data_IF_015464090992
#
_entry.id   IF_015464090992
#
_cell.length_a   1.000
_cell.length_b   1.000
_cell.length_c   1.000
_cell.angle_alpha   90.00
_cell.angle_beta   90.00
_cell.angle_gamma   90.00
#
_symmetry.space_group_name_H-M   'P 1'
#
loop_
_entity.id
_entity.type
_entity.pdbx_description
1 polymer ?
#
# COMPACT_ATOMS: atom_id res chain seq x y z
N UNK A 1 2.57 -1.81 8.73
CA UNK A 1 1.73 -2.38 8.18
C UNK A 1 2.04 -3.80 7.55
N UNK A 2 2.41 -3.73 6.03
CA UNK A 2 1.55 -4.83 5.09
C UNK A 2 3.42 -6.09 4.67
N UNK A 3 4.71 -5.81 5.34
CA UNK A 3 5.64 -6.36 5.39
C UNK A 3 5.33 -7.84 6.07
N UNK A 4 4.58 -7.91 6.77
CA UNK A 4 4.27 -9.41 7.64
C UNK A 4 2.91 -10.18 6.86
N UNK A 5 2.12 -9.49 6.01
CA UNK A 5 0.96 -10.28 5.53
C UNK A 5 1.37 -11.21 4.40
N UNK A 6 1.23 -12.57 4.73
CA UNK A 6 0.88 -13.88 4.06
C UNK A 6 0.01 -13.76 3.31
N UNK A 7 -0.57 -13.51 2.10
CA UNK A 7 -1.88 -14.09 0.92
C UNK A 7 -1.66 -15.28 1.31
N UNK A 8 -2.38 -16.13 2.55
CA UNK A 8 -2.70 -17.68 2.64
C UNK A 8 -3.87 -17.97 1.78
N UNK A 9 -4.07 -18.29 0.32
CA UNK A 9 -5.54 -18.67 -0.19
C UNK A 9 -6.26 -19.49 1.17
N UNK A 10 -7.43 -19.11 1.39
CA UNK A 10 -8.60 -19.90 2.10
C UNK A 10 -8.33 -19.15 3.28
N UNK A 11 -8.20 -18.02 4.13
CA UNK A 11 -8.24 -17.93 5.27
C UNK A 11 -8.41 -16.02 5.34
N UNK A 12 -9.21 -15.52 4.51
CA UNK A 12 -9.96 -14.54 4.55
C UNK A 12 -11.41 -14.51 4.82
N UNK A 13 -11.97 -14.58 5.86
CA UNK A 13 -13.80 -14.80 5.48
C UNK A 13 -14.01 -13.30 4.98
N UNK A 14 -14.91 -13.31 3.76
CA UNK A 14 -15.67 -11.99 3.52
C UNK A 14 -16.75 -12.10 4.14
N UNK A 15 -16.94 -11.20 5.05
CA UNK A 15 -18.27 -11.15 5.62
C UNK A 15 -18.53 -9.85 4.90
N UNK A 16 -20.18 -9.85 4.27
CA UNK A 16 -20.85 -8.75 4.23
C UNK A 16 -21.35 -8.01 5.70
N UNK A 17 -20.87 -7.30 5.42
CA UNK A 17 -20.69 -6.32 7.06
C UNK A 17 -22.38 -5.94 7.37
N UNK A 18 -22.65 -5.85 8.43
CA UNK A 18 -24.13 -5.49 9.01
C UNK A 18 -24.33 -3.83 8.15
N UNK A 19 -25.07 -3.12 8.24
CA UNK A 19 -25.66 -1.91 7.92
C UNK A 19 -25.17 -1.00 9.13
N UNK A 20 -25.28 -1.07 9.80
CA UNK A 20 -24.86 -0.37 11.24
C UNK A 20 -23.31 -0.37 10.99
N UNK A 21 -22.68 -1.47 11.21
CA UNK A 21 -20.91 -1.48 11.10
C UNK A 21 -20.95 -0.70 9.66
N UNK A 22 -21.42 -0.89 8.90
CA UNK A 22 -21.39 -0.03 7.60
C UNK A 22 -21.13 1.94 7.68
N UNK A 23 -22.17 1.93 8.72
CA UNK A 23 -22.03 3.75 9.01
C UNK A 23 -20.89 4.01 10.14
N UNK A 24 -20.99 3.09 11.07
CA UNK A 24 -19.49 2.97 11.92
C UNK A 24 -18.45 3.67 10.92
N UNK A 25 -17.94 2.59 10.13
CA UNK A 25 -16.58 2.37 9.40
C UNK A 25 -16.98 3.97 8.54
N UNK A 26 -17.71 4.28 7.68
CA UNK A 26 -18.10 5.71 7.06
C UNK A 26 -17.52 6.93 7.96
N UNK A 27 -18.55 7.00 9.59
CA UNK A 27 -18.35 7.76 10.38
C UNK A 27 -16.76 8.04 10.80
N UNK A 28 -16.22 6.83 10.83
CA UNK A 28 -14.85 6.72 11.37
C UNK A 28 -13.75 7.01 10.34
N UNK A 29 -13.94 7.07 9.08
CA UNK A 29 -12.85 7.58 7.78
C UNK A 29 -13.36 9.09 7.91
N UNK A 30 -14.45 9.18 7.91
CA UNK A 30 -14.78 10.47 7.66
C UNK A 30 -14.12 11.65 8.75
N UNK A 31 -14.55 11.86 10.30
CA UNK A 31 -13.90 11.89 11.04
C UNK A 31 -12.25 12.26 11.40
N UNK A 32 -11.72 11.03 10.53
CA UNK A 32 -10.30 10.80 10.43
C UNK A 32 -10.04 12.13 9.33
N UNK A 33 -10.51 12.22 8.10
CA UNK A 33 -10.33 13.04 6.93
C UNK A 33 -11.60 13.98 6.47
N UNK A 34 -11.43 14.61 7.46
CA UNK A 34 -12.74 15.95 7.07
C UNK A 34 -12.39 16.27 5.48
N UNK A 35 -11.80 16.56 5.23
CA UNK A 35 -11.76 17.17 3.60
C UNK A 35 -12.69 16.11 2.29
N UNK A 36 -12.42 14.55 3.07
CA UNK A 36 -13.52 13.65 2.42
C UNK A 36 -14.61 14.09 2.11
N UNK A 37 -15.62 14.84 3.43
CA UNK A 37 -16.76 15.18 3.54
C UNK A 37 -17.55 15.66 2.21
N UNK A 38 -17.03 16.46 1.04
CA UNK A 38 -17.65 17.09 -0.22
C UNK A 38 -17.12 16.16 -1.20
N UNK A 39 -16.81 15.01 -1.13
CA UNK A 39 -16.88 14.09 -1.82
C UNK A 39 -17.42 12.91 -1.23
N UNK A 40 -18.21 12.85 -0.20
CA UNK A 40 -18.55 11.26 0.63
C UNK A 40 -19.65 10.72 -0.11
N UNK A 41 -20.47 10.80 -1.32
CA UNK A 41 -21.42 10.76 -1.99
C UNK A 41 -20.80 10.03 -3.40
N UNK A 42 -19.39 10.22 -3.79
CA UNK A 42 -18.77 9.91 -4.82
C UNK A 42 -18.23 8.85 -4.31
N UNK A 43 -17.32 8.88 -3.08
CA UNK A 43 -16.43 7.91 -2.11
C UNK A 43 -17.54 6.91 -1.54
N UNK A 44 -18.76 6.90 -1.32
CA UNK A 44 -19.82 6.04 0.06
C UNK A 44 -20.92 5.94 -1.32
N UNK A 45 -21.23 6.10 -2.07
CA UNK A 45 -22.51 5.48 -3.01
C UNK A 45 -23.70 5.01 -1.88
N UNK A 46 -24.86 5.69 -1.73
CA UNK A 46 -26.06 4.90 -0.83
C UNK A 46 -26.06 3.04 -1.54
N UNK A 47 -25.97 2.84 -2.74
CA UNK A 47 -26.48 1.44 -3.23
C UNK A 47 -25.65 0.71 -2.90
N UNK A 48 -24.08 1.00 -2.60
CA UNK A 48 -23.00 -0.22 -2.89
C UNK A 48 -22.57 -0.14 -1.28
N UNK A 49 -22.60 -1.80 -0.90
CA UNK A 49 -22.47 -1.85 0.02
C UNK A 49 -20.91 -1.92 0.35
N UNK A 50 -20.44 -1.53 1.43
CA UNK A 50 -18.91 -1.42 2.13
C UNK A 50 -18.99 -2.92 2.44
N UNK A 51 -17.36 -3.57 2.05
CA UNK A 51 -17.34 -4.87 2.40
C UNK A 51 -15.97 -4.83 3.03
N UNK A 52 -15.67 -5.80 4.28
CA UNK A 52 -14.79 -5.42 5.17
C UNK A 52 -13.97 -7.14 5.13
N UNK A 53 -13.17 -7.09 4.67
CA UNK A 53 -12.33 -8.48 4.50
C UNK A 53 -11.12 -8.50 5.75
N UNK A 54 -11.50 -9.17 6.17
CA UNK A 54 -10.57 -9.94 7.51
C UNK A 54 -9.17 -10.83 6.95
N UNK A 55 -8.09 -10.27 7.18
CA UNK A 55 -6.66 -10.82 7.31
C UNK A 55 -6.08 -11.11 8.35
N UNK A 56 -5.58 -12.16 8.33
CA UNK A 56 -4.36 -12.46 8.79
C UNK A 56 -3.49 -11.18 9.51
N UNK A 57 -3.13 -10.99 11.02
CA UNK A 57 -2.53 -10.68 11.79
C UNK A 57 -3.84 -9.12 12.38
N UNK A 58 -4.76 -9.65 11.98
CA UNK A 58 -5.62 -8.24 12.44
C UNK A 58 -5.66 -7.12 11.62
N UNK A 59 -5.29 -7.54 10.34
CA UNK A 59 -5.31 -6.89 9.42
C UNK A 59 -6.76 -6.61 8.63
N UNK A 60 -7.58 -5.36 8.69
CA UNK A 60 -9.03 -5.46 8.14
C UNK A 60 -8.72 -4.39 6.87
N UNK A 61 -9.23 -5.00 5.36
CA UNK A 61 -9.23 -4.45 4.32
C UNK A 61 -10.73 -3.81 3.92
N UNK A 62 -10.60 -2.72 3.79
CA UNK A 62 -12.11 -1.89 3.82
C UNK A 62 -12.42 -1.61 1.64
N UNK A 63 -13.27 -2.83 1.10
CA UNK A 63 -13.77 -2.56 -0.35
C UNK A 63 -14.92 -1.53 -0.56
N UNK A 64 -14.70 -1.23 -1.60
CA UNK A 64 -16.41 -0.31 -2.38
C UNK A 64 -15.94 -0.55 -3.35
N UNK A 65 -16.64 -0.88 -3.79
CA UNK A 65 -17.51 -1.31 -5.44
C UNK A 65 -16.01 -2.34 -6.22
N UNK A 66 -15.36 -2.96 -5.31
CA UNK A 66 -14.80 -3.86 -5.69
C UNK A 66 -13.14 -3.50 -6.16
N UNK A 67 -13.38 -2.40 -4.97
CA UNK A 67 -11.65 -1.65 -4.88
C UNK A 67 -11.39 -1.24 -3.71
N UNK A 68 -9.87 -1.08 -3.56
CA UNK A 68 -9.80 -1.14 -1.92
C UNK A 68 -9.25 0.00 -1.60
N UNK A 69 -10.14 0.56 -0.59
CA UNK A 69 -9.75 1.94 -0.17
C UNK A 69 -9.24 2.40 0.96
N UNK A 70 -9.20 1.73 2.12
CA UNK A 70 -8.58 1.96 3.00
C UNK A 70 -8.04 0.48 3.88
N UNK A 71 -7.31 0.57 4.29
CA UNK A 71 -6.66 -0.60 5.38
C UNK A 71 -6.60 -0.19 6.89
N UNK A 72 -6.95 -1.17 8.16
CA UNK A 72 -7.12 -0.72 9.01
C UNK A 72 -5.97 -1.88 10.02
N UNK A 73 -5.58 -1.86 11.37
CA UNK A 73 -4.85 -2.93 11.98
C UNK A 73 -5.85 -2.66 13.54
N UNK A 74 -6.49 -3.94 13.78
CA UNK A 74 -7.14 -4.24 14.98
C UNK A 74 -8.16 -2.99 15.00
N UNK A 75 -8.03 -1.99 15.90
CA UNK A 75 -8.84 -0.84 16.23
C UNK A 75 -8.14 0.34 15.65
N UNK A 76 -7.08 0.38 15.65
CA UNK A 76 -6.35 1.75 14.73
C UNK A 76 -7.11 2.62 14.12
N UNK A 77 -6.52 3.31 13.66
CA UNK A 77 -6.57 4.39 12.45
C UNK A 77 -6.85 3.65 10.99
N UNK A 78 -7.56 4.26 10.19
CA UNK A 78 -8.05 3.53 9.08
C UNK A 78 -7.27 4.53 7.72
N UNK A 79 -6.09 3.81 7.20
CA UNK A 79 -4.43 4.24 6.26
C UNK A 79 -5.40 3.90 5.14
N UNK A 80 -5.54 5.12 4.21
CA UNK A 80 -5.72 5.10 2.60
C UNK A 80 -4.96 4.14 1.48
N UNK A 81 -5.28 3.56 0.99
CA UNK A 81 -4.23 2.80 -0.09
C UNK A 81 -3.90 4.03 -1.03
N UNK A 82 -2.54 4.07 -1.44
CA UNK A 82 -1.85 4.88 -1.81
C UNK A 82 -2.56 5.44 -3.38
N UNK A 83 -3.07 4.93 -4.02
CA UNK A 83 -4.31 4.51 -5.39
C UNK A 83 -4.71 5.99 -4.96
N UNK A 84 -6.13 5.57 -3.41
CA UNK A 84 -6.64 6.48 -3.65
C UNK A 84 -6.61 7.39 -3.10
N UNK A 85 -5.33 7.32 -2.23
CA UNK A 85 -4.55 9.23 -1.98
C UNK A 85 -3.86 9.98 -3.15
N UNK A 86 -3.37 9.31 -3.94
CA UNK A 86 -3.22 9.88 -5.12
C UNK A 86 -4.51 10.53 -6.20
N UNK A 87 -5.88 9.87 -6.37
CA UNK A 87 -7.03 10.42 -6.42
C UNK A 87 -7.60 11.94 -6.13
N UNK A 88 -7.52 11.75 -4.24
CA UNK A 88 -7.43 12.64 -3.12
C UNK A 88 -6.30 13.24 -2.72
N UNK A 89 -5.15 13.82 -3.19
CA UNK A 89 -4.21 14.16 -2.44
C UNK A 89 -4.49 15.53 -1.72
N UNK A 90 -5.15 15.62 -1.26
CA UNK A 90 -5.60 17.28 -0.21
C UNK A 90 -6.19 16.30 0.83
N UNK A 91 -6.47 15.17 0.80
CA UNK A 91 -7.43 14.19 1.91
C UNK A 91 -6.61 14.48 3.08
N UNK A 92 -5.56 14.60 3.21
CA UNK A 92 -4.80 14.17 4.71
C UNK A 92 -3.45 15.44 4.05
N UNK A 93 -3.12 15.75 5.56
CA UNK A 93 -1.64 16.25 5.42
C UNK A 93 -0.41 15.65 5.16
N UNK A 94 0.23 16.31 4.78
CA UNK A 94 1.66 15.93 4.05
C UNK A 94 2.90 16.07 4.54
N UNK A 95 3.91 15.37 4.86
CA UNK A 95 5.35 15.65 5.18
C UNK A 95 5.88 15.15 4.23
N UNK A 96 6.97 16.35 3.55
CA UNK A 96 8.16 15.43 2.54
C UNK A 96 9.25 15.42 3.47
N UNK A 97 10.14 14.31 2.52
CA UNK A 97 11.11 13.55 3.27
C UNK A 97 12.09 13.82 2.16
N UNK A 98 13.41 14.25 2.85
CA UNK A 98 14.28 14.48 1.52
C UNK A 98 14.73 12.89 0.88
N UNK A 99 15.26 13.34 -0.35
CA UNK A 99 15.89 12.77 -1.14
C UNK A 99 16.81 11.30 -0.61
N UNK A 100 17.77 11.44 0.37
CA UNK A 100 18.28 10.60 1.16
C UNK A 100 17.88 9.43 1.61
N UNK A 101 16.27 9.64 1.70
CA UNK A 101 15.22 9.22 2.97
C UNK A 101 14.28 8.27 1.98
N UNK A 102 14.50 8.34 0.81
CA UNK A 102 13.20 7.94 0.09
C UNK A 102 13.69 6.37 -0.54
N UNK A 103 14.72 6.18 -0.70
CA UNK A 103 15.03 4.24 -0.78
C UNK A 103 14.89 3.76 0.28
N UNK A 104 14.76 3.88 1.58
CA UNK A 104 14.79 3.56 2.88
C UNK A 104 12.77 3.45 3.16
N UNK A 105 12.41 4.36 2.92
CA UNK A 105 10.60 4.40 2.96
C UNK A 105 10.17 3.52 1.52
N UNK A 106 10.49 3.49 0.52
CA UNK A 106 10.24 2.74 0.11
C UNK A 106 10.82 0.97 -0.02
N UNK A 107 11.54 0.94 1.35
CA UNK A 107 11.90 -0.31 1.73
C UNK A 107 11.13 -0.60 2.83
N UNK A 108 10.31 0.28 3.15
CA UNK A 108 9.14 0.40 4.51
C UNK A 108 9.99 1.02 5.57
N UNK A 109 10.98 1.29 5.75
CA UNK A 109 11.64 1.61 6.99
C UNK A 109 11.07 3.08 7.41
N UNK A 110 10.75 2.84 8.79
CA UNK A 110 10.63 4.25 9.46
C UNK A 110 11.01 4.93 9.38
N UNK A 111 10.47 6.58 9.56
CA UNK A 111 11.35 7.92 8.75
C UNK A 111 11.45 8.43 10.31
N UNK A 112 12.97 8.57 10.22
CA UNK A 112 13.90 9.11 11.39
C UNK A 112 13.27 11.03 11.27
N UNK A 113 13.36 11.63 12.74
CA UNK A 113 13.35 12.96 12.39
C UNK A 113 14.41 13.56 11.32
N UNK A 114 15.85 13.41 11.70
CA UNK A 114 16.47 14.21 10.41
C UNK A 114 16.36 13.29 9.03
N UNK A 115 15.57 12.72 8.41
CA UNK A 115 14.74 12.52 7.40
C UNK A 115 13.81 13.53 6.94
N UNK A 116 13.46 14.30 8.08
CA UNK A 116 11.96 15.63 8.08
C UNK A 116 12.47 16.63 8.65
N UNK A 117 13.62 17.11 8.89
CA UNK A 117 14.49 18.38 9.22
C UNK A 117 15.32 18.56 8.44
N UNK A 118 15.62 17.75 6.89
CA UNK A 118 16.83 18.21 6.37
C UNK A 118 16.91 19.34 5.12
N UNK A 119 17.49 19.53 4.49
CA UNK A 119 17.41 21.14 3.35
C UNK A 119 16.19 20.66 2.59
N UNK A 120 16.04 19.20 2.23
CA UNK A 120 15.17 19.13 1.07
C UNK A 120 13.96 18.49 1.76
N UNK A 121 14.01 18.53 2.84
CA UNK A 121 12.61 18.42 3.92
C UNK A 121 11.67 19.43 3.88
N UNK A 122 10.22 18.71 4.23
CA UNK A 122 9.35 19.80 4.50
C UNK A 122 8.40 19.51 5.23
N UNK A 123 7.94 20.31 6.58
CA UNK A 123 6.74 19.89 7.37
C UNK A 123 6.01 21.61 7.68
N UNK A 124 5.19 21.60 6.84
CA UNK A 124 4.48 22.74 7.07
C UNK A 124 3.07 22.94 7.82
N UNK A 125 2.68 22.20 7.86
CA UNK A 125 1.88 21.76 9.08
C UNK A 125 2.21 21.33 10.13
N UNK A 126 1.38 21.45 11.68
CA UNK A 126 1.81 21.44 13.21
C UNK A 126 0.67 20.58 13.73
N UNK A 127 1.28 19.34 13.97
CA UNK A 127 0.56 17.93 13.85
C UNK A 127 0.57 17.33 15.65
N UNK A 128 -0.10 16.83 16.11
CA UNK A 128 0.02 16.34 17.31
C UNK A 128 0.77 14.58 17.07
N UNK A 129 1.34 14.07 18.12
CA UNK A 129 1.59 12.87 18.07
C UNK A 129 0.10 11.92 17.53
N UNK A 130 0.77 10.64 16.59
CA UNK A 130 -0.46 9.83 16.64
C UNK A 130 -1.44 10.07 15.31
N UNK A 131 -0.72 11.41 14.46
CA UNK A 131 -1.72 11.98 12.99
C UNK A 131 -1.66 11.09 12.38
N UNK A 132 -2.01 10.58 11.26
CA UNK A 132 -2.36 9.96 9.82
C UNK A 132 -1.38 10.92 8.76
N UNK A 133 -0.58 10.70 8.16
CA UNK A 133 0.07 11.62 7.28
C UNK A 133 0.56 11.21 5.58
N UNK A 134 0.54 11.85 5.05
CA UNK A 134 1.18 11.56 3.36
C UNK A 134 2.70 11.62 3.42
N UNK A 135 2.97 10.88 2.92
CA UNK A 135 5.17 10.96 2.78
C UNK A 135 5.67 11.42 1.44
N UNK A 136 5.54 12.37 0.86
CA UNK A 136 5.99 12.86 0.05
C UNK A 136 7.63 12.99 -0.10
N UNK A 137 7.93 12.35 -1.91
CA UNK A 137 9.50 12.35 -1.87
C UNK A 137 9.71 13.66 -2.74
N UNK A 138 10.53 14.35 -2.37
CA UNK A 138 11.30 15.71 -2.62
C UNK A 138 11.72 15.11 -4.80
N UNK A 139 11.07 16.43 -5.34
CA UNK A 139 10.84 16.36 -6.40
C UNK A 139 9.60 15.59 -7.15
N UNK A 140 8.95 15.03 -6.47
CA UNK A 140 7.93 13.72 -6.67
C UNK A 140 6.44 14.46 -6.42
N UNK A 141 5.50 13.81 -7.04
CA UNK A 141 4.13 14.75 -7.29
C UNK A 141 3.07 13.84 -6.53
N UNK A 142 3.51 12.72 -5.86
CA UNK A 142 2.61 11.78 -5.93
C UNK A 142 3.37 11.32 -3.89
N UNK A 143 2.38 10.94 -3.44
CA UNK A 143 3.05 10.34 -1.90
C UNK A 143 3.65 9.00 -2.45
N UNK A 144 4.61 9.13 -1.46
CA UNK A 144 5.80 7.36 -1.63
C UNK A 144 4.80 6.36 -0.33
N UNK A 145 4.53 7.36 0.36
CA UNK A 145 3.86 6.45 1.87
C UNK A 145 2.55 6.90 2.51
N UNK A 146 2.07 6.30 3.27
CA UNK A 146 1.64 6.61 4.51
C UNK A 146 1.99 6.18 5.54
N UNK A 147 2.03 7.43 6.43
CA UNK A 147 2.76 6.95 7.96
C UNK A 147 1.40 7.60 8.98
N UNK A 148 2.09 7.17 10.46
CA UNK A 148 1.63 7.91 11.57
C UNK A 148 2.77 8.90 12.20
N UNK A 149 2.49 9.50 12.43
CA UNK A 149 2.95 10.39 13.29
C UNK A 149 3.52 9.62 14.85
N UNK A 150 4.54 9.67 14.97
CA UNK A 150 5.38 9.14 16.42
C UNK A 150 5.70 10.08 17.71
N UNK A 151 5.87 11.30 16.88
CA UNK A 151 6.30 12.53 17.59
C UNK A 151 5.22 13.39 17.08
N UNK A 152 5.28 15.18 18.11
CA UNK A 152 4.56 15.63 17.07
C UNK A 152 5.77 16.69 16.01
N UNK A 153 4.87 17.17 15.02
CA UNK A 153 5.63 18.32 14.11
C UNK A 153 7.12 18.98 15.14
N UNK A 154 6.43 19.59 15.93
CA UNK A 154 7.16 20.50 17.01
C UNK A 154 8.35 19.64 17.63
N UNK A 155 8.33 18.46 18.17
CA UNK A 155 9.32 17.71 18.52
C UNK A 155 9.96 17.48 17.48
N UNK A 156 9.48 16.65 16.30
CA UNK A 156 10.18 16.44 14.92
C UNK A 156 11.77 17.42 14.31
N UNK A 157 10.79 18.57 14.99
CA UNK A 157 11.76 19.60 14.52
C UNK A 157 12.98 19.94 15.70
N UNK A 158 12.55 20.00 16.40
CA UNK A 158 13.43 20.56 17.64
C UNK A 158 13.75 19.30 18.21
N UNK A 159 13.69 18.25 18.17
CA UNK A 159 14.48 17.10 18.89
C UNK A 159 15.51 16.22 17.62
N UNK A 160 15.41 16.42 16.63
CA UNK A 160 15.83 16.30 15.05
C UNK A 160 16.42 14.24 15.22
N UNK A 161 16.26 13.82 16.41
CA UNK A 161 17.07 12.64 16.82
C UNK A 161 15.64 12.02 17.02
N UNK A 162 16.10 10.16 16.39
CA UNK A 162 15.11 9.35 16.97
C UNK A 162 13.67 9.24 16.15
N UNK A 163 12.94 8.04 16.02
CA UNK A 163 11.40 8.02 15.08
C UNK A 163 10.73 9.08 14.89
N UNK A 164 10.53 9.54 13.86
CA UNK A 164 9.43 10.50 13.61
C UNK A 164 8.29 9.93 13.24
N UNK A 165 8.23 9.39 12.39
CA UNK A 165 6.89 8.45 11.60
C UNK A 165 7.29 7.47 11.49
N UNK A 166 5.88 6.57 11.97
CA UNK A 166 6.16 4.83 11.78
C UNK A 166 4.92 5.13 10.57
N UNK A 167 6.16 4.41 9.17
CA UNK A 167 6.06 3.59 8.02
C UNK A 167 4.72 2.51 8.52
N UNK A 168 3.60 2.91 7.16
CA UNK A 168 2.58 1.90 7.38
C UNK A 168 2.42 1.47 5.97
N UNK A 169 2.03 2.24 5.12
CA UNK A 169 2.15 1.54 3.61
C UNK A 169 3.17 2.63 2.77
N UNK A 170 3.50 1.33 1.59
CA UNK A 170 4.47 2.54 0.79
C UNK A 170 4.77 2.05 -0.12
N UNK A 171 5.20 2.51 -1.30
CA UNK A 171 4.78 2.12 -2.77
C UNK A 171 5.26 1.02 -3.16
N UNK A 172 5.12 -0.45 -3.24
CA UNK A 172 5.56 -1.29 -3.59
C UNK A 172 5.43 -2.60 -2.72
N UNK A 173 4.78 -2.18 -1.34
CA UNK A 173 4.71 -2.84 -0.83
C UNK A 173 3.58 -3.72 -0.80
N UNK A 174 3.25 -4.78 -0.42
CA UNK A 174 2.24 -6.06 -0.52
C UNK A 174 0.53 -5.02 -0.73
N UNK A 175 0.46 -4.64 -0.23
CA UNK A 175 -1.20 -3.42 -0.06
C UNK A 175 -1.33 -2.99 -1.47
N UNK A 176 0.51 -2.18 -1.56
CA UNK A 176 0.25 -2.21 -3.45
C UNK A 176 -0.44 -2.61 -4.34
N UNK A 177 0.73 -4.02 -4.26
CA UNK A 177 0.68 -5.27 -5.25
C UNK A 177 -0.99 -5.71 -5.12
N UNK A 178 -1.11 -6.01 -4.22
CA UNK A 178 -3.22 -6.03 -4.19
C UNK A 178 -4.36 -5.22 -4.60
N UNK A 179 -3.92 -4.05 -3.86
CA UNK A 179 -4.76 -2.85 -5.20
C UNK A 179 -4.38 -3.25 -6.52
N UNK A 180 -3.08 -2.95 -6.87
CA UNK A 180 -3.06 -3.10 -8.11
C UNK A 180 -3.28 -4.40 -8.86
N UNK A 181 -3.74 -5.65 -8.09
CA UNK A 181 -4.58 -6.80 -8.63
C UNK A 181 -5.65 -6.57 -9.39
N UNK A 182 -6.47 -6.20 -8.00
CA UNK A 182 -7.74 -6.05 -7.68
C UNK A 182 -8.17 -5.09 -8.99
N UNK A 183 -7.31 -4.15 -8.81
CA UNK A 183 -7.96 -3.57 -10.44
C UNK A 183 -7.90 -3.84 -11.62
N UNK A 184 -6.95 -4.82 -11.73
CA UNK A 184 -7.00 -5.67 -13.36
C UNK A 184 -7.75 -6.80 -13.02
N UNK A 185 -7.80 -7.39 -12.54
CA UNK A 185 -9.20 -8.29 -12.20
C UNK A 185 -10.49 -7.61 -12.44
N UNK A 186 -10.69 -6.56 -12.01
CA UNK A 186 -12.20 -5.68 -12.19
C UNK A 186 -11.95 -5.44 -13.63
N UNK A 187 -11.00 -5.01 -14.44
CA UNK A 187 -10.91 -4.11 -15.70
C UNK A 187 -11.07 -5.61 -16.60
N UNK A 188 -10.45 -6.69 -16.52
CA UNK A 188 -10.21 -7.93 -16.91
C UNK A 188 -11.97 -8.26 -16.82
N UNK A 189 -12.70 -8.43 -16.01
CA UNK A 189 -13.77 -8.64 -15.71
C UNK A 189 -14.84 -7.45 -16.70
N UNK A 190 -14.62 -6.31 -16.95
CA UNK A 190 -15.40 -5.83 -17.81
C UNK A 190 -14.89 -5.35 -18.98
N UNK A 191 -13.90 -6.02 -19.19
CA UNK A 191 -13.62 -6.15 -20.75
C UNK A 191 -13.97 -7.42 -21.43
N UNK A 192 -13.97 -8.25 -20.52
CA UNK A 192 -14.29 -10.05 -20.35
C UNK A 192 -16.03 -10.38 -20.28
N UNK A 193 -16.93 -9.62 -20.91
CA UNK A 193 -18.44 -10.19 -20.79
C UNK A 193 -17.92 -11.23 -21.76
N UNK A 194 -17.28 -11.55 -21.93
CA UNK A 194 -17.01 -13.56 -22.79
C UNK A 194 -16.03 -13.97 -22.15
N UNK A 195 -16.67 -15.44 -21.23
CA UNK A 195 -15.58 -16.38 -20.19
C UNK A 195 -14.38 -16.43 -20.43
N UNK A 196 -13.52 -16.58 -19.57
CA UNK A 196 -12.84 -17.86 -18.83
C UNK A 196 -12.24 -17.65 -17.92
N UNK A 197 -12.04 -18.99 -16.98
CA UNK A 197 -11.34 -18.65 -16.10
C UNK A 197 -10.08 -19.22 -15.79
N UNK A 198 -8.93 -18.15 -15.88
CA UNK A 198 -7.34 -18.62 -15.86
C UNK A 198 -7.00 -18.99 -14.16
N UNK A 199 -7.94 -18.76 -13.71
CA UNK A 199 -7.01 -18.97 -11.88
C UNK A 199 -6.70 -20.84 -11.19
N UNK A 200 -7.41 -21.75 -12.52
CA UNK A 200 -7.11 -23.28 -12.56
C UNK A 200 -5.62 -23.44 -12.56
N UNK A 201 -4.80 -22.86 -13.75
CA UNK A 201 -3.34 -23.27 -14.47
C UNK A 201 -1.98 -22.88 -13.41
N UNK A 202 -2.80 -21.98 -12.23
CA UNK A 202 -1.16 -21.88 -11.42
C UNK A 202 -1.37 -22.03 -10.31
N UNK A 203 -1.33 -23.42 -9.70
CA UNK A 203 -1.16 -23.76 -8.28
C UNK A 203 0.20 -23.66 -7.60
N UNK A 204 1.02 -23.20 -8.03
CA UNK A 204 2.51 -23.45 -7.07
C UNK A 204 3.19 -21.71 -7.56
N UNK A 205 3.45 -21.18 -6.79
CA UNK A 205 4.34 -20.10 -6.44
C UNK A 205 3.24 -18.60 -6.85
N UNK A 206 3.03 -18.04 -6.05
CA UNK A 206 2.20 -16.56 -6.61
C UNK A 206 3.51 -15.19 -7.07
N UNK A 207 4.59 -15.64 -7.07
CA UNK A 207 5.04 -14.80 -7.48
C UNK A 207 5.88 -14.81 -9.15
N UNK A 208 6.11 -15.61 -10.04
CA UNK A 208 6.79 -16.35 -10.99
C UNK A 208 5.61 -16.01 -11.39
N UNK A 209 4.03 -16.32 -11.58
CA UNK A 209 3.09 -15.55 -12.57
C UNK A 209 3.25 -14.39 -13.09
N UNK A 210 3.18 -13.59 -11.52
CA UNK A 210 3.55 -11.56 -11.86
C UNK A 210 4.20 -11.26 -12.48
N UNK A 211 5.63 -11.46 -12.53
CA UNK A 211 6.52 -11.57 -13.45
C UNK A 211 6.62 -12.41 -15.20
N UNK A 212 5.97 -13.17 -14.95
CA UNK A 212 5.09 -13.71 -16.80
C UNK A 212 4.19 -12.45 -17.21
N UNK A 213 3.12 -12.10 -15.96
CA UNK A 213 1.88 -11.41 -16.89
C UNK A 213 2.43 -10.43 -17.23
N UNK A 214 3.47 -9.32 -15.72
CA UNK A 214 4.06 -8.61 -16.66
C UNK A 214 4.94 -8.07 -17.61
N UNK A 215 5.74 -9.51 -18.09
CA UNK A 215 6.10 -9.55 -18.99
C UNK A 215 5.59 -9.82 -20.20
N UNK A 216 4.85 -10.21 -20.61
CA UNK A 216 3.86 -10.91 -21.39
C UNK A 216 2.49 -9.38 -21.80
N UNK A 217 2.35 -8.51 -21.09
CA UNK A 217 1.43 -7.88 -21.17
C UNK A 217 2.14 -5.97 -21.41
N UNK A 218 3.22 -6.44 -21.25
CA UNK A 218 4.18 -4.67 -21.25
C UNK A 218 4.86 -5.41 -22.70
N UNK A 219 4.90 -6.42 -23.12
CA UNK A 219 5.31 -7.07 -25.36
C UNK A 219 4.27 -6.60 -25.56
N UNK A 220 2.48 -7.12 -25.40
CA UNK A 220 1.46 -7.10 -26.18
C UNK A 220 1.55 -5.14 -25.91
N UNK A 221 1.15 -4.26 -25.61
CA UNK A 221 1.00 -3.26 -25.12
C UNK A 221 2.16 -2.36 -26.16
N UNK A 222 3.31 -2.66 -26.32
CA UNK A 222 4.75 -2.08 -27.07
C UNK A 222 4.15 -2.81 -28.42
N UNK A 223 3.86 -3.58 -28.48
CA UNK A 223 3.91 -4.11 -29.97
C UNK A 223 1.99 -3.08 -30.59
N UNK A 224 0.82 -2.93 -29.65
CA UNK A 224 -0.11 -2.65 -29.99
C UNK A 224 0.00 -0.92 -30.25
N UNK A 225 1.25 -0.11 -29.66
CA UNK A 225 1.22 0.77 -30.08
C UNK A 225 2.85 1.61 -30.74
N UNK A 226 2.91 0.93 -31.70
CA UNK A 226 4.63 1.00 -32.00
C UNK A 226 5.67 1.58 -31.28
N UNK A 227 5.87 1.58 -30.05
CA UNK A 227 7.14 2.11 -29.40
C UNK A 227 7.68 1.13 -29.00
N UNK A 228 9.20 1.05 -29.25
CA UNK A 228 9.86 0.58 -28.83
C UNK A 228 10.59 0.05 -27.54
N UNK A 229 10.25 -1.33 -26.94
CA UNK A 229 10.49 -1.54 -25.87
C UNK A 229 11.93 -1.19 -25.10
N UNK A 230 11.95 0.09 -24.44
CA UNK A 230 13.35 0.46 -23.58
C UNK A 230 13.07 -0.88 -21.84
N UNK A 231 13.53 -1.36 -22.04
CA UNK A 231 13.94 -2.12 -21.16
C UNK A 231 15.06 -3.55 -21.43
N UNK A 232 16.38 -3.34 -21.03
CA UNK A 232 17.49 -3.59 -21.08
C UNK A 232 17.39 -4.88 -19.82
N UNK A 233 17.49 -6.18 -19.51
CA UNK A 233 17.33 -7.42 -18.92
C UNK A 233 18.89 -7.10 -17.88
N UNK A 234 18.12 -6.07 -16.81
CA UNK A 234 19.03 -6.33 -15.79
C UNK A 234 18.14 -6.61 -14.61
N UNK A 235 17.71 -7.78 -14.07
CA UNK A 235 17.72 -8.46 -12.74
C UNK A 235 17.27 -7.66 -11.34
N UNK A 236 15.81 -7.57 -11.71
CA UNK A 236 15.02 -7.19 -10.44
C UNK A 236 14.79 -8.27 -9.32
N UNK A 237 15.30 -8.72 -8.31
CA UNK A 237 14.95 -9.87 -7.09
C UNK A 237 15.88 -11.06 -7.56
N UNK A 238 16.89 -11.14 -7.01
CA UNK A 238 17.42 -12.69 -6.53
C UNK A 238 18.39 -12.28 -5.26
N UNK A 239 17.65 -13.13 -4.51
CA UNK A 239 18.30 -13.64 -3.45
C UNK A 239 17.90 -13.33 -2.31
N UNK A 240 16.28 -14.12 -1.26
CA UNK A 240 16.41 -14.03 -0.56
C UNK A 240 17.87 -14.56 1.10
N UNK A 241 18.10 -13.95 1.96
CA UNK A 241 18.69 -14.97 2.75
C UNK A 241 18.21 -16.33 3.28
N UNK A 242 19.44 -17.49 2.92
CA UNK A 242 19.15 -18.56 3.65
C UNK A 242 19.25 -18.48 5.09
N UNK A 243 19.01 -18.45 5.91
CA UNK A 243 18.94 -19.45 7.46
C UNK A 243 18.51 -20.92 7.03
N UNK A 244 19.66 -21.87 7.47
CA UNK A 244 19.97 -23.10 7.55
C UNK A 244 21.35 -23.68 8.51
N UNK A 245 21.31 -23.77 9.83
CA UNK A 245 21.04 -25.01 10.38
C UNK A 245 22.48 -26.11 9.86
N UNK A 246 23.41 -26.32 10.51
CA UNK A 246 24.65 -27.36 10.25
C UNK A 246 24.12 -28.49 11.65
N UNK A 247 23.47 -29.41 10.78
CA UNK A 247 24.10 -31.04 11.67
C UNK A 247 25.34 -31.16 11.21
N UNK A 248 26.75 -31.64 11.26
CA UNK A 248 27.65 -33.19 11.66
C UNK A 248 27.83 -33.97 10.66
N UNK A 249 29.09 -33.61 9.75
CA UNK A 249 29.71 -35.08 9.58
C UNK A 249 30.32 -35.67 8.07
N UNK A 250 31.50 -35.86 8.87
CA UNK A 250 32.03 -36.60 7.89
C UNK A 250 32.40 -36.44 6.18
N UNK A 251 33.60 -36.06 6.05
CA UNK A 251 35.17 -36.96 6.25
C UNK A 251 35.73 -37.33 4.50
N UNK A 252 36.56 -36.88 4.15
CA UNK A 252 38.10 -36.91 3.51
C UNK A 252 39.04 -36.28 2.89
N UNK A 253 39.69 -36.38 3.47
CA UNK A 253 41.33 -36.13 2.66
C UNK A 253 41.97 -34.37 2.79
#
# INVERSE_FOLDING_TARGET
MFKKLTLKPGSSANSQIANSMQRNIKNSILALYPNLTQYQDEIFPKKVAIVQVKCQNHINIVLINNEIIFFNEREGPYYPTLRFLHKYPDMMPILQVDRGAIKFVLSGANIMCRGLTSPGARIEVDLPANSVVAIMAEGKTHASAVGLTKMSTSDIKSINDGMGVINQHYLGDIGWVIDYITLQCNLIEITSKKSIPAWKKYHHEPYKWMNKLFIHQTKHRSTKLGIRPIITQQTIFSKHPKSIFHPSNQLLF
#
